data_IF_572453963599
#
_entry.id   IF_572453963599
#
_cell.length_a   1.000
_cell.length_b   1.000
_cell.length_c   1.000
_cell.angle_alpha   90.00
_cell.angle_beta   90.00
_cell.angle_gamma   90.00
#
_symmetry.space_group_name_H-M   'P 1'
#
loop_
_entity.id
_entity.type
_entity.pdbx_description
1 polymer ?
#
# COMPACT_ATOMS: atom_id res chain seq x y z
N UNK A 1 -19.73 -16.80 14.94
CA UNK A 1 -18.96 -15.91 14.37
C UNK A 1 -18.65 -16.45 12.77
N UNK A 2 -19.24 -15.73 11.94
CA UNK A 2 -18.55 -16.56 10.53
C UNK A 2 -17.06 -16.57 10.29
N UNK A 3 -16.18 -17.46 9.35
CA UNK A 3 -15.00 -17.77 9.44
C UNK A 3 -14.39 -16.76 8.19
N UNK A 4 -13.96 -15.17 8.75
CA UNK A 4 -13.11 -14.11 8.09
C UNK A 4 -12.32 -14.86 6.52
N UNK A 5 -12.14 -14.48 5.56
CA UNK A 5 -11.00 -14.85 5.04
C UNK A 5 -9.85 -13.80 5.67
N UNK A 6 -8.68 -15.04 5.87
CA UNK A 6 -7.14 -14.18 6.22
C UNK A 6 -7.31 -12.88 5.00
N UNK A 7 -7.24 -12.75 4.22
CA UNK A 7 -7.04 -11.78 2.84
C UNK A 7 -7.89 -10.55 3.06
N UNK A 8 -8.97 -10.70 3.76
CA UNK A 8 -9.73 -9.32 3.98
C UNK A 8 -9.47 -8.87 5.71
N UNK A 9 -8.26 -9.22 6.13
CA UNK A 9 -7.67 -8.82 7.54
C UNK A 9 -6.41 -8.06 7.30
N UNK A 10 -5.73 -8.48 6.03
CA UNK A 10 -4.21 -7.81 5.04
C UNK A 10 -4.20 -6.63 4.98
N UNK A 11 -5.55 -6.05 4.59
CA UNK A 11 -5.29 -4.92 4.06
C UNK A 11 -6.44 -3.25 4.97
N UNK A 12 -5.70 -2.77 5.13
CA UNK A 12 -6.23 -1.54 5.55
C UNK A 12 -7.07 -0.09 5.04
N UNK A 13 -7.86 0.48 5.33
CA UNK A 13 -7.95 2.08 4.58
C UNK A 13 -6.77 2.99 5.04
N UNK A 14 -6.44 3.54 4.20
CA UNK A 14 -4.86 4.67 4.97
C UNK A 14 -6.08 5.96 4.27
N UNK A 15 -5.63 6.86 5.26
CA UNK A 15 -6.40 8.37 5.30
C UNK A 15 -4.68 9.61 5.08
N UNK A 16 -4.89 9.97 3.98
CA UNK A 16 -3.87 11.48 4.48
C UNK A 16 -4.79 12.58 4.71
N UNK A 17 -4.37 12.94 6.15
CA UNK A 17 -4.43 13.60 6.66
C UNK A 17 -3.89 15.25 6.78
N UNK A 18 -4.33 16.31 6.89
CA UNK A 18 -3.96 17.92 7.39
C UNK A 18 -4.73 18.80 8.44
N UNK A 19 -4.06 18.90 9.62
CA UNK A 19 -4.53 19.24 10.76
C UNK A 19 -5.51 18.54 11.45
N UNK A 20 -5.63 17.25 11.44
CA UNK A 20 -6.79 15.66 11.75
C UNK A 20 -7.66 15.88 10.44
N UNK A 21 -7.86 16.85 9.33
CA UNK A 21 -8.80 16.50 8.36
C UNK A 21 -8.42 15.21 7.24
N UNK A 22 -8.82 14.73 6.57
CA UNK A 22 -8.45 14.03 5.58
C UNK A 22 -8.31 14.69 4.59
N UNK A 23 -7.43 14.54 4.09
CA UNK A 23 -7.14 15.04 2.35
C UNK A 23 -7.38 14.67 0.81
N UNK A 24 -6.58 13.27 1.75
CA UNK A 24 -6.90 11.98 0.60
C UNK A 24 -6.73 10.51 0.98
N UNK A 25 -6.89 9.85 0.47
CA UNK A 25 -7.14 8.34 0.80
C UNK A 25 -6.71 7.26 -0.15
N UNK A 26 -6.08 5.87 0.47
CA UNK A 26 -6.28 4.81 -0.45
C UNK A 26 -6.54 3.66 0.73
N UNK A 27 -5.70 2.66 0.10
CA UNK A 27 -5.55 1.26 0.21
C UNK A 27 -3.85 0.90 0.85
N UNK A 28 -3.95 0.60 2.46
CA UNK A 28 -2.60 -0.10 2.84
C UNK A 28 -2.63 -1.20 3.18
N UNK A 29 -1.50 -2.15 3.25
CA UNK A 29 -1.87 -3.65 4.07
C UNK A 29 -0.42 -3.94 4.81
N UNK A 30 -0.74 -5.11 5.63
CA UNK A 30 0.19 -5.03 6.45
C UNK A 30 1.52 -6.21 5.80
N UNK A 31 2.45 -5.94 6.03
CA UNK A 31 3.56 -6.68 5.66
C UNK A 31 4.68 -7.25 6.26
N UNK A 32 4.87 -8.08 6.88
CA UNK A 32 6.12 -8.87 7.96
C UNK A 32 7.49 -9.16 7.31
N UNK A 33 8.51 -8.94 7.52
CA UNK A 33 10.04 -9.39 7.39
C UNK A 33 9.79 -10.85 7.98
N UNK A 34 10.56 -11.99 7.25
CA UNK A 34 10.83 -13.24 7.49
C UNK A 34 11.33 -13.27 8.76
N UNK A 35 12.85 -12.85 8.32
CA UNK A 35 13.99 -12.71 9.10
C UNK A 35 13.42 -12.50 10.52
N UNK A 36 13.25 -10.92 10.90
CA UNK A 36 13.27 -9.98 12.22
C UNK A 36 11.79 -9.94 12.58
N UNK A 37 10.67 -10.62 11.88
CA UNK A 37 9.67 -10.32 12.18
C UNK A 37 8.98 -9.25 12.10
N UNK A 38 9.34 -8.10 11.92
CA UNK A 38 9.18 -7.05 11.45
C UNK A 38 7.74 -6.32 11.16
N UNK A 39 7.07 -5.38 11.82
CA UNK A 39 5.53 -5.72 11.10
C UNK A 39 5.53 -3.62 10.58
N UNK A 40 5.16 -4.09 8.85
CA UNK A 40 5.10 -2.75 7.97
C UNK A 40 3.53 -2.43 7.18
N UNK A 41 3.25 -1.35 7.49
CA UNK A 41 2.27 -0.71 6.92
C UNK A 41 2.75 -0.26 5.25
N UNK A 42 2.35 -1.06 4.23
CA UNK A 42 2.85 -0.53 2.86
C UNK A 42 1.28 -0.31 1.93
N UNK A 43 1.78 0.88 1.12
CA UNK A 43 1.08 1.54 0.72
C UNK A 43 1.39 2.38 -0.87
N UNK A 44 1.10 3.23 -1.35
CA UNK A 44 1.72 3.99 -2.95
C UNK A 44 2.30 5.39 -1.73
N UNK A 45 3.36 5.61 -2.21
CA UNK A 45 3.95 6.95 -2.20
C UNK A 45 3.18 8.19 -2.01
N UNK A 46 2.34 7.86 -3.45
CA UNK A 46 1.04 9.08 -3.63
C UNK A 46 0.21 9.32 -2.77
N UNK A 47 -0.52 8.26 -2.00
CA UNK A 47 -1.43 8.11 -0.97
C UNK A 47 -0.60 8.33 0.56
N UNK A 48 0.77 8.18 0.42
CA UNK A 48 1.34 9.06 1.44
C UNK A 48 1.66 10.61 1.44
N UNK A 49 2.05 10.68 0.24
CA UNK A 49 2.33 12.24 -0.09
C UNK A 49 1.45 12.99 -0.44
N UNK A 50 0.01 12.62 -1.09
CA UNK A 50 -0.76 13.11 -2.23
C UNK A 50 -0.07 13.34 -3.58
N UNK A 51 1.16 13.05 -4.18
CA UNK A 51 1.64 13.63 -5.00
C UNK A 51 2.55 12.04 -5.94
N UNK A 52 3.28 12.04 -7.23
CA UNK A 52 3.70 11.17 -7.62
C UNK A 52 5.55 11.33 -7.16
N UNK A 53 5.96 9.87 -6.90
CA UNK A 53 7.52 10.24 -6.25
C UNK A 53 8.62 11.55 -7.02
N UNK A 54 8.23 11.77 -8.27
CA UNK A 54 8.70 12.51 -8.91
C UNK A 54 8.43 14.07 -8.29
N UNK A 55 7.72 14.45 -7.82
CA UNK A 55 7.13 15.24 -7.31
C UNK A 55 8.20 15.83 -6.58
N UNK A 56 8.44 17.52 -6.40
CA UNK A 56 9.53 18.27 -5.43
C UNK A 56 8.26 18.74 -4.47
N UNK A 57 7.17 18.76 -4.81
CA UNK A 57 6.22 19.75 -4.19
C UNK A 57 5.94 18.88 -2.26
N UNK A 58 6.09 19.49 -1.03
CA UNK A 58 5.75 19.21 -0.28
C UNK A 58 4.34 18.64 -0.20
N UNK A 59 4.43 17.24 0.86
CA UNK A 59 3.06 16.39 0.74
C UNK A 59 1.83 16.93 0.99
N UNK A 60 0.97 16.84 0.36
CA UNK A 60 -0.73 17.67 1.04
C UNK A 60 -0.81 17.78 2.43
N UNK A 61 -0.26 16.34 3.43
CA UNK A 61 -0.63 16.07 4.78
C UNK A 61 0.58 16.64 5.44
N UNK A 62 0.01 16.52 6.41
CA UNK A 62 1.56 16.19 8.39
C UNK A 62 1.13 14.74 8.80
N UNK A 63 0.22 14.09 8.62
CA UNK A 63 0.07 12.97 9.21
C UNK A 63 -0.51 11.85 7.88
N UNK A 64 -0.52 10.41 8.42
CA UNK A 64 -1.46 9.29 7.79
C UNK A 64 -1.97 8.82 9.11
N UNK A 65 -3.29 8.53 8.57
CA UNK A 65 -4.11 7.24 9.58
C UNK A 65 -4.80 6.15 9.13
N UNK A 66 -4.67 4.73 9.85
CA UNK A 66 -5.30 3.80 9.38
C UNK A 66 -6.27 3.22 10.40
N UNK A 67 -7.40 2.87 9.50
CA UNK A 67 -8.25 1.82 10.70
C UNK A 67 -7.93 -0.02 11.05
N UNK A 68 -7.67 -0.24 11.93
CA UNK A 68 -7.42 -1.63 12.12
C UNK A 68 -8.76 -2.31 13.60
N UNK A 69 -9.01 -3.29 13.15
CA UNK A 69 -10.29 -4.47 13.51
C UNK A 69 -9.64 -4.67 15.28
N UNK A 70 -10.24 -4.50 15.85
CA UNK A 70 -9.78 -5.13 17.25
C UNK A 70 -11.00 -6.47 17.85
N UNK A 71 -9.53 -7.16 18.65
CA UNK A 71 -10.63 -8.62 18.78
C UNK A 71 -11.91 -8.68 19.93
N UNK A 72 -11.98 -7.27 20.55
CA UNK A 72 -13.31 -7.46 21.72
C UNK A 72 -14.35 -6.72 20.55
N UNK A 73 -14.47 -6.30 19.41
CA UNK A 73 -15.27 -6.22 18.42
C UNK A 73 -14.72 -4.50 18.41
N UNK A 74 -15.63 -3.92 16.97
CA UNK A 74 -15.38 -2.76 16.43
C UNK A 74 -13.52 -2.39 15.79
N UNK A 75 -13.28 -1.05 15.71
CA UNK A 75 -11.91 -0.85 15.33
C UNK A 75 -11.23 0.41 15.70
N UNK A 76 -9.82 0.51 16.00
CA UNK A 76 -9.54 1.91 16.22
C UNK A 76 -8.44 2.37 14.60
N UNK A 77 -8.04 3.57 14.70
CA UNK A 77 -7.58 4.45 14.25
C UNK A 77 -6.11 4.81 15.00
N UNK A 78 -4.76 4.18 13.91
CA UNK A 78 -3.60 4.28 14.14
C UNK A 78 -3.46 5.60 13.55
N UNK A 79 -2.60 6.69 13.90
CA UNK A 79 -1.96 7.57 13.51
C UNK A 79 -0.42 7.75 13.64
N UNK A 80 0.20 8.09 12.59
CA UNK A 80 1.70 8.17 12.22
C UNK A 80 2.01 9.67 11.72
N UNK A 81 2.68 10.47 12.09
CA UNK A 81 2.91 11.89 11.53
C UNK A 81 4.17 11.31 10.31
N UNK A 82 4.01 12.08 9.41
CA UNK A 82 4.65 11.88 7.83
C UNK A 82 6.00 12.41 8.58
N UNK A 83 6.38 13.29 9.22
CA UNK A 83 7.77 13.86 9.47
C UNK A 83 7.89 13.54 11.27
N UNK A 84 8.63 12.78 11.67
CA UNK A 84 9.66 13.04 12.44
C UNK A 84 10.70 13.32 12.95
N UNK A 85 10.89 14.49 13.52
CA UNK A 85 12.08 15.39 13.66
C UNK A 85 13.15 15.85 12.19
N UNK A 86 12.06 16.52 11.69
CA UNK A 86 12.35 16.66 9.62
C UNK A 86 12.44 15.27 9.02
N UNK A 87 12.50 14.01 9.24
CA UNK A 87 12.96 13.23 8.51
C UNK A 87 10.95 12.33 8.22
N UNK A 88 11.25 11.68 7.47
CA UNK A 88 10.15 11.27 6.72
C UNK A 88 10.13 9.58 7.68
N UNK A 89 9.19 9.40 7.87
CA UNK A 89 8.60 8.46 8.70
C UNK A 89 8.42 7.09 7.73
N UNK A 90 8.19 7.04 6.58
CA UNK A 90 8.23 5.84 5.71
C UNK A 90 9.44 5.81 4.86
N UNK A 91 9.73 4.41 4.60
CA UNK A 91 10.89 4.06 3.29
C UNK A 91 10.36 4.16 2.13
N UNK A 92 11.13 4.36 1.63
CA UNK A 92 10.93 4.34 -0.58
C UNK A 92 12.48 3.42 -0.68
N UNK A 93 12.09 2.73 -2.20
CA UNK A 93 13.23 1.73 -2.78
C UNK A 93 14.44 2.87 -2.69
N UNK A 94 15.66 2.03 -2.30
CA UNK A 94 16.65 2.64 -2.07
C UNK A 94 17.38 3.57 -3.51
N UNK A 95 17.12 2.36 -4.89
CA UNK A 95 17.64 2.80 -6.28
C UNK A 95 16.71 3.41 -7.52
N UNK A 96 15.11 2.38 -6.73
CA UNK A 96 13.95 2.79 -7.74
C UNK A 96 13.23 3.60 -7.34
N UNK A 97 13.98 5.30 -6.97
CA UNK A 97 13.02 5.89 -6.58
C UNK A 97 11.99 6.61 -7.34
N UNK A 98 11.44 6.04 -8.50
CA UNK A 98 9.93 6.28 -9.24
C UNK A 98 9.30 5.65 -8.78
N UNK A 99 9.45 4.14 -8.23
CA UNK A 99 8.54 3.40 -7.43
C UNK A 99 7.68 3.97 -6.58
N UNK A 100 6.18 3.70 -7.09
CA UNK A 100 5.38 4.03 -6.16
C UNK A 100 4.86 3.57 -4.99
N UNK A 101 5.74 3.61 -3.75
CA UNK A 101 6.02 2.38 -3.12
C UNK A 101 6.04 3.57 -1.91
N UNK A 102 5.55 3.38 -0.65
CA UNK A 102 5.71 3.87 0.66
C UNK A 102 6.02 2.62 1.68
N UNK A 103 6.98 2.28 2.53
CA UNK A 103 7.03 1.08 3.74
C UNK A 103 6.68 2.13 4.87
N UNK A 104 5.91 1.57 5.68
CA UNK A 104 6.04 2.37 6.89
C UNK A 104 6.21 1.43 8.49
N UNK A 105 7.36 1.64 8.67
CA UNK A 105 7.65 0.45 9.79
C UNK A 105 6.48 0.74 10.87
N UNK A 106 5.69 -0.34 11.66
CA UNK A 106 4.68 0.05 12.66
C UNK A 106 5.52 -1.10 13.80
N UNK A 107 5.42 0.03 15.05
CA UNK A 107 6.35 -0.34 16.23
C UNK A 107 4.80 -0.10 17.71
N UNK A 108 5.77 -1.12 17.93
CA UNK A 108 4.66 -0.80 19.95
C UNK A 108 3.64 -1.74 20.03
N UNK A 109 2.98 -2.11 21.09
CA UNK A 109 1.97 -2.72 21.80
C UNK A 109 0.48 -2.26 20.83
N UNK A 110 0.72 -1.44 20.14
CA UNK A 110 -0.66 -0.21 19.58
C UNK A 110 -1.59 -1.22 19.00
N UNK A 111 -0.91 -2.32 18.36
CA UNK A 111 -1.24 -3.54 17.53
C UNK A 111 -1.73 -4.77 18.18
N UNK A 112 -1.62 -4.93 19.58
CA UNK A 112 -1.05 -6.15 20.25
C UNK A 112 -3.01 -6.89 20.17
N UNK A 113 -3.81 -5.83 20.96
CA UNK A 113 -5.17 -6.11 20.45
C UNK A 113 -5.93 -5.95 19.28
N UNK A 114 -5.30 -6.15 18.11
CA UNK A 114 -5.88 -5.52 16.87
C UNK A 114 -5.85 -7.28 15.94
N UNK A 115 -6.93 -7.29 15.20
CA UNK A 115 -7.07 -8.44 14.08
C UNK A 115 -7.14 -7.73 12.82
N UNK A 116 -5.61 -8.87 12.88
CA UNK A 116 -4.79 -8.40 11.22
C UNK A 116 -4.22 -9.52 10.79
N UNK A 117 -4.21 -9.78 9.48
CA UNK A 117 -3.38 -10.76 8.85
C UNK A 117 -1.96 -9.91 8.48
N UNK A 118 -0.94 -10.30 7.87
CA UNK A 118 0.17 -9.59 7.11
C UNK A 118 0.64 -10.23 6.03
N UNK A 119 0.93 -9.96 5.07
CA UNK A 119 1.72 -10.66 3.69
C UNK A 119 3.14 -10.49 4.43
N UNK A 120 3.95 -11.98 3.27
CA UNK A 120 5.18 -11.60 3.74
C UNK A 120 5.76 -12.32 1.70
N UNK A 121 6.97 -12.49 2.03
CA UNK A 121 7.78 -12.69 0.84
C UNK A 121 7.78 -14.01 0.30
N UNK A 122 6.97 -14.72 1.16
CA UNK A 122 6.95 -16.62 1.56
C UNK A 122 5.85 -16.88 0.56
N UNK A 123 4.67 -15.90 0.39
CA UNK A 123 3.83 -15.87 -0.02
C UNK A 123 3.70 -16.18 -1.71
N UNK A 124 4.48 -16.91 -2.22
CA UNK A 124 4.77 -17.39 -3.66
C UNK A 124 4.34 -18.55 -3.68
N UNK A 125 3.20 -19.36 -3.99
CA UNK A 125 3.44 -20.59 -4.84
C UNK A 125 4.02 -20.34 -6.46
N UNK A 126 4.85 -21.21 -6.35
CA UNK A 126 5.50 -21.10 -7.78
C UNK A 126 4.78 -21.94 -8.98
N UNK A 127 4.52 -22.96 -8.38
CA UNK A 127 3.44 -23.60 -9.26
C UNK A 127 2.30 -22.48 -9.93
N UNK A 128 1.83 -22.02 -9.37
CA UNK A 128 0.69 -21.35 -9.75
C UNK A 128 1.08 -20.02 -11.32
N UNK A 129 -0.03 -20.92 -12.45
CA UNK A 129 -0.22 -19.88 -13.26
C UNK A 129 -0.40 -18.25 -13.01
N UNK A 130 1.00 -17.96 -12.95
CA UNK A 130 0.63 -16.26 -13.37
C UNK A 130 0.96 -15.02 -14.55
N UNK A 131 1.06 -16.11 -15.66
CA UNK A 131 0.97 -15.08 -16.81
C UNK A 131 -0.48 -14.24 -17.67
N UNK A 132 -0.37 -13.72 -18.37
CA UNK A 132 -1.30 -13.26 -19.24
C UNK A 132 -2.73 -14.23 -18.85
N UNK A 133 -3.66 -14.40 -18.88
CA UNK A 133 -5.09 -14.29 -18.31
C UNK A 133 -5.01 -14.99 -16.82
N UNK A 134 -4.22 -14.96 -16.13
CA UNK A 134 -4.20 -15.73 -14.44
C UNK A 134 -5.15 -14.41 -13.80
N UNK A 135 -6.22 -15.09 -13.49
CA UNK A 135 -6.85 -14.19 -12.51
C UNK A 135 -6.43 -13.71 -11.45
N UNK A 136 -6.02 -12.10 -10.84
CA UNK A 136 -6.13 -11.65 -10.19
C UNK A 136 -6.76 -10.75 -9.24
N UNK A 137 -6.94 -10.96 -8.08
CA UNK A 137 -7.75 -10.16 -6.94
C UNK A 137 -6.53 -8.94 -6.54
N UNK A 138 -7.37 -7.35 -6.65
CA UNK A 138 -6.84 -6.27 -5.46
C UNK A 138 -8.29 -6.50 -4.30
N UNK A 139 -7.60 -6.31 -3.16
CA UNK A 139 -8.51 -5.93 -2.30
C UNK A 139 -8.36 -4.74 -1.73
N UNK A 140 -9.15 -3.71 -1.57
CA UNK A 140 -8.78 -2.32 -0.96
C UNK A 140 -10.51 -1.97 -0.78
N UNK A 141 -10.42 -0.38 -1.01
CA UNK A 141 -11.23 0.29 -0.11
C UNK A 141 -11.99 1.20 -1.43
N UNK A 142 -12.10 1.40 -2.70
CA UNK A 142 -12.30 2.22 -3.78
C UNK A 142 -13.67 3.07 -3.48
N UNK A 143 -13.21 4.04 -3.42
CA UNK A 143 -13.76 5.61 -2.77
C UNK A 143 -14.11 5.48 -1.22
N UNK A 144 -13.14 4.34 -0.94
CA UNK A 144 -13.82 4.36 0.82
C UNK A 144 -14.94 3.45 0.64
N UNK A 145 -15.64 3.17 -0.11
CA UNK A 145 -16.98 1.99 -0.04
C UNK A 145 -15.74 0.09 0.71
N UNK A 146 -17.13 0.58 1.99
CA UNK A 146 -16.25 -1.03 2.53
C UNK A 146 -17.60 -1.60 3.48
N UNK A 147 -17.30 -2.85 3.83
CA UNK A 147 -18.16 -2.92 5.26
C UNK A 147 -17.96 -1.86 6.59
N UNK A 148 -18.51 -0.79 6.51
CA UNK A 148 -18.30 -0.12 7.54
C UNK A 148 -19.21 -0.76 9.54
N UNK A 149 -19.50 -1.61 9.24
CA UNK A 149 -20.10 -2.66 10.37
C UNK A 149 -19.11 -3.63 10.83
N UNK A 150 -18.56 -4.20 9.83
CA UNK A 150 -17.31 -5.40 10.31
C UNK A 150 -15.75 -4.46 9.52
N UNK A 151 -15.37 -3.54 9.31
CA UNK A 151 -14.70 -3.45 8.57
C UNK A 151 -13.66 -4.01 7.94
N UNK A 152 -14.71 -4.55 6.64
CA UNK A 152 -14.31 -5.75 5.44
C UNK A 152 -13.92 -4.48 4.47
N UNK A 153 -12.47 -5.26 3.75
CA UNK A 153 -12.35 -4.51 2.22
C UNK A 153 -13.11 -5.22 1.44
N UNK A 154 -13.04 -4.42 -0.02
CA UNK A 154 -14.07 -4.81 -0.99
C UNK A 154 -12.93 -5.64 -1.99
N UNK A 155 -13.39 -7.18 -2.30
CA UNK A 155 -12.60 -7.99 -3.20
C UNK A 155 -12.62 -7.30 -4.64
N UNK A 156 -12.11 -7.01 -5.65
CA UNK A 156 -11.87 -7.26 -6.99
C UNK A 156 -11.31 -7.71 -7.84
N UNK A 157 -11.93 -8.63 -9.07
CA UNK A 157 -11.41 -9.33 -9.79
C UNK A 157 -10.84 -9.03 -10.94
N UNK A 158 -9.80 -9.62 -11.87
CA UNK A 158 -9.85 -9.05 -13.31
C UNK A 158 -8.72 -10.32 -13.91
N UNK A 159 -7.53 -9.97 -14.63
CA UNK A 159 -6.59 -10.81 -15.22
C UNK A 159 -5.53 -10.40 -15.18
N UNK A 160 -4.26 -10.70 -14.92
CA UNK A 160 -3.65 -10.53 -15.58
C UNK A 160 -2.78 -10.14 -17.33
N UNK A 161 -2.68 -9.05 -17.56
CA UNK A 161 -2.55 -8.60 -19.38
C UNK A 161 -1.24 -7.94 -19.62
N UNK A 162 -0.36 -8.71 -19.00
CA UNK A 162 1.36 -8.64 -19.80
C UNK A 162 1.77 -9.61 -18.66
N UNK A 163 3.22 -9.75 -19.32
CA UNK A 163 4.02 -10.99 -18.98
C UNK A 163 4.58 -10.83 -17.66
N UNK A 164 4.46 -11.16 -16.65
CA UNK A 164 4.63 -10.75 -15.09
C UNK A 164 6.34 -11.45 -15.01
N UNK A 165 6.63 -12.06 -15.83
CA UNK A 165 8.54 -12.20 -15.89
C UNK A 165 9.21 -11.06 -16.45
N UNK A 166 8.75 -10.64 -17.34
CA UNK A 166 9.26 -9.15 -17.68
C UNK A 166 9.02 -7.52 -17.09
N UNK A 167 10.13 -6.92 -17.05
CA UNK A 167 9.64 -5.92 -16.61
C UNK A 167 9.10 -4.53 -18.00
N UNK A 168 7.99 -4.22 -17.49
CA UNK A 168 7.01 -3.89 -18.16
C UNK A 168 7.29 -2.09 -18.62
N UNK A 169 7.66 -1.54 -20.42
CA UNK A 169 8.46 -0.86 -20.46
C UNK A 169 9.65 -0.57 -19.57
N UNK A 170 10.31 -1.17 -19.42
CA UNK A 170 12.18 -1.54 -18.27
C UNK A 170 11.54 -0.91 -16.95
N UNK A 171 10.36 -1.18 -16.23
CA UNK A 171 10.10 -0.36 -14.96
C UNK A 171 9.52 -1.85 -14.32
N UNK A 172 9.77 -2.04 -12.91
CA UNK A 172 9.29 -2.86 -12.33
C UNK A 172 7.79 -3.14 -11.97
N UNK A 173 7.80 -2.93 -13.12
CA UNK A 173 5.72 -3.10 -12.85
C UNK A 173 4.90 -4.07 -14.06
N UNK A 174 3.88 -4.66 -13.77
CA UNK A 174 2.93 -5.59 -14.57
C UNK A 174 1.75 -5.14 -14.98
N UNK A 175 0.97 -5.43 -15.87
CA UNK A 175 -0.25 -4.29 -16.40
C UNK A 175 -1.42 -5.55 -16.08
N UNK A 176 -2.52 -5.22 -15.77
CA UNK A 176 -3.81 -6.12 -15.20
C UNK A 176 -4.76 -5.24 -16.48
N UNK A 177 -5.34 -6.27 -16.52
CA UNK A 177 -6.89 -5.80 -17.33
C UNK A 177 -7.83 -6.07 -15.96
N UNK A 178 -8.30 -4.60 -15.46
CA UNK A 178 -9.45 -4.71 -14.21
C UNK A 178 -9.80 -3.28 -14.32
N UNK A 179 -11.17 -2.66 -13.80
CA UNK A 179 -11.27 -2.15 -13.36
C UNK A 179 -10.48 -1.31 -11.80
N UNK A 180 -10.47 -0.39 -11.41
CA UNK A 180 -10.06 0.05 -10.34
C UNK A 180 -10.50 1.40 -10.17
N UNK A 181 -11.03 1.92 -9.03
CA UNK A 181 -11.14 3.02 -9.03
C UNK A 181 -10.46 4.00 -7.47
N UNK A 182 -10.62 5.37 -7.44
CA UNK A 182 -9.93 6.08 -6.51
C UNK A 182 -10.21 5.79 -5.23
N UNK A 183 -8.68 5.52 -4.30
CA UNK A 183 -9.29 4.86 -2.96
C UNK A 183 -8.68 3.12 -3.22
N UNK A 184 -8.55 2.51 -4.47
CA UNK A 184 -7.64 1.43 -4.46
C UNK A 184 -6.21 1.50 -4.88
N UNK A 185 -6.02 2.29 -4.80
CA UNK A 185 -4.00 2.56 -4.87
C UNK A 185 -3.79 2.38 -3.17
N UNK A 186 -3.02 1.50 -3.59
CA UNK A 186 -2.09 0.57 -2.24
C UNK A 186 -2.59 -0.84 -2.02
N UNK A 187 -3.41 -1.49 -2.92
CA UNK A 187 -4.17 -2.64 -3.19
C UNK A 187 -3.08 -3.82 -2.96
N UNK A 188 -2.96 -4.64 -2.30
CA UNK A 188 -1.87 -5.96 -2.79
C UNK A 188 -2.59 -6.32 -3.99
N UNK A 189 -2.06 -6.57 -4.90
CA UNK A 189 -2.51 -7.56 -5.87
C UNK A 189 -2.10 -9.09 -5.95
N UNK A 190 -3.41 -9.95 -5.56
CA UNK A 190 -3.27 -11.30 -5.45
C UNK A 190 -3.39 -12.15 -6.42
N UNK A 191 -2.80 -13.36 -6.45
CA UNK A 191 -3.64 -14.69 -7.55
C UNK A 191 -3.85 -15.24 -6.26
N UNK A 192 -5.46 -15.44 -6.39
CA UNK A 192 -6.40 -16.80 -5.23
C UNK A 192 -6.87 -17.37 -6.24
N UNK A 193 -6.63 -19.19 -5.83
CA UNK A 193 -7.03 -19.87 -6.20
C UNK A 193 -7.57 -20.74 -5.28
N UNK A 194 -8.48 -21.13 -5.12
CA UNK A 194 -9.14 -21.67 -4.16
C UNK A 194 -9.85 -23.25 -4.68
N UNK A 195 -9.44 -24.81 -4.02
CA UNK A 195 -10.19 -25.81 -4.66
C UNK A 195 -9.48 -26.40 -5.64
N UNK A 196 -8.83 -25.92 -6.83
CA UNK A 196 -7.62 -26.43 -7.90
C UNK A 196 -6.39 -25.16 -8.32
N UNK A 197 -5.45 -25.09 -8.84
CA UNK A 197 -5.14 -24.05 -9.77
C UNK A 197 -4.27 -24.95 -10.87
N UNK A 198 -3.89 -24.72 -11.84
CA UNK A 198 -3.40 -24.87 -12.83
C UNK A 198 -1.83 -24.46 -12.86
N UNK A 199 -0.50 -24.73 -13.47
CA UNK A 199 0.61 -24.55 -13.96
C UNK A 199 1.03 -23.86 -15.36
N UNK A 200 2.10 -23.08 -15.90
CA UNK A 200 2.22 -22.83 -16.94
C UNK A 200 2.12 -23.60 -17.98
N UNK A 201 2.22 -25.03 -17.46
CA UNK A 201 3.13 -26.06 -18.60
C UNK A 201 1.12 -26.87 -18.80
N UNK A 202 0.14 -26.92 -18.02
CA UNK A 202 -0.94 -27.03 -18.04
C UNK A 202 -1.31 -28.19 -17.04
N UNK A 203 -0.44 -28.01 -16.06
CA UNK A 203 -0.63 -29.51 -14.44
C UNK A 203 -1.68 -28.78 -14.32
N UNK A 204 -2.38 -29.86 -13.48
CA UNK A 204 -3.61 -29.01 -12.93
C UNK A 204 -3.48 -29.87 -11.32
N UNK A 205 -3.52 -28.74 -10.26
CA UNK A 205 -3.31 -28.85 -8.84
C UNK A 205 -4.31 -29.05 -7.98
N UNK A 206 -4.69 -30.05 -7.04
CA UNK A 206 -6.11 -29.84 -6.10
C UNK A 206 -5.33 -28.71 -4.66
N UNK A 207 -6.35 -28.22 -4.21
CA UNK A 207 -5.79 -27.34 -3.46
C UNK A 207 -5.91 -25.87 -3.18
N UNK A 208 -5.80 -25.29 -2.47
CA UNK A 208 -5.28 -23.91 -2.77
C UNK A 208 -3.82 -22.75 -2.91
N UNK A 209 -4.02 -22.20 -3.86
CA UNK A 209 -2.85 -21.28 -4.17
C UNK A 209 -2.68 -19.93 -4.00
N UNK A 210 -2.22 -19.34 -3.59
CA UNK A 210 -1.90 -17.81 -3.46
C UNK A 210 -0.53 -17.22 -3.56
N UNK A 211 -0.49 -16.55 -4.46
CA UNK A 211 0.45 -15.74 -5.36
C UNK A 211 0.43 -14.10 -5.05
N UNK A 212 1.55 -13.54 -4.30
CA UNK A 212 1.34 -11.98 -4.24
C UNK A 212 2.10 -11.50 -5.38
N UNK A 213 1.27 -10.75 -5.88
CA UNK A 213 1.92 -9.95 -7.39
C UNK A 213 2.84 -8.42 -7.04
N UNK A 214 2.17 -8.36 -6.35
CA UNK A 214 2.85 -6.74 -6.23
C UNK A 214 2.00 -5.86 -5.51
N UNK A 215 1.59 -3.91 -5.78
CA UNK A 215 0.96 -3.38 -5.47
C UNK A 215 0.23 -2.73 -6.19
N UNK A 216 -1.35 -2.33 -6.52
CA UNK A 216 -1.84 -1.76 -7.54
C UNK A 216 -1.83 0.14 -7.14
N UNK A 217 -0.99 0.56 -8.08
CA UNK A 217 -0.92 2.14 -7.82
C UNK A 217 -1.81 2.93 -8.98
N UNK A 218 -1.98 2.64 -9.81
CA UNK A 218 -2.42 3.30 -11.05
C UNK A 218 -3.73 2.88 -12.25
N UNK A 219 -4.65 3.47 -12.33
CA UNK A 219 -5.10 2.85 -14.00
C UNK A 219 -4.39 4.28 -14.98
N UNK A 220 -4.49 3.41 -16.50
CA UNK A 220 -3.83 4.00 -17.56
C UNK A 220 -5.21 5.02 -17.96
N UNK A 221 -4.78 6.23 -17.95
CA UNK A 221 -5.46 7.43 -18.35
C UNK A 221 -5.61 7.49 -19.44
N UNK A 222 -6.26 7.90 -20.77
CA UNK A 222 -6.44 8.13 -21.90
C UNK A 222 -7.40 9.15 -22.01
N UNK A 223 -6.22 10.91 -22.30
CA UNK A 223 -6.72 12.48 -22.37
C UNK A 223 -7.20 12.71 -24.27
N UNK A 224 -8.49 12.75 -24.44
CA UNK A 224 -8.36 13.32 -25.80
C UNK A 224 -9.40 14.60 -25.58
N UNK A 225 -8.75 16.04 -26.62
CA UNK A 225 -9.91 17.02 -26.69
C UNK A 225 -10.56 16.95 -27.69
N UNK A 226 -12.35 16.99 -27.02
CA UNK A 226 -12.87 17.16 -27.74
C UNK A 226 -13.49 18.62 -28.14
N UNK A 227 -13.44 18.92 -30.06
CA UNK A 227 -13.84 20.34 -30.26
C UNK A 227 -15.45 20.23 -30.05
N UNK A 228 -15.98 21.38 -29.20
CA UNK A 228 -17.18 21.74 -29.17
C UNK A 228 -17.48 22.91 -30.49
N UNK A 229 -18.49 22.24 -31.53
CA UNK A 229 -18.96 23.13 -32.61
C UNK A 229 -19.88 23.86 -31.96
N UNK A 230 -19.50 25.11 -31.94
CA UNK A 230 -20.57 26.17 -31.60
C UNK A 230 -21.12 26.56 -33.04
N UNK A 231 -22.63 27.19 -32.63
CA UNK A 231 -23.29 27.67 -34.08
C UNK A 231 -23.09 29.08 -34.10
N UNK A 232 -21.92 30.06 -33.21
CA UNK A 232 -21.79 31.28 -33.57
C UNK A 232 -20.40 31.89 -32.91
N UNK A 233 -20.13 32.72 -33.47
CA UNK A 233 -18.73 33.01 -33.66
C UNK A 233 -17.87 33.63 -32.44
N UNK A 234 -17.63 32.95 -31.67
CA UNK A 234 -17.02 33.30 -30.00
C UNK A 234 -16.11 31.52 -29.85
N UNK A 235 -15.07 32.17 -29.29
CA UNK A 235 -13.52 31.26 -29.56
C UNK A 235 -14.07 29.92 -29.37
N UNK A 236 -13.40 28.98 -29.57
CA UNK A 236 -13.23 27.40 -29.58
C UNK A 236 -13.20 27.06 -27.71
N UNK A 237 -13.97 26.30 -27.97
CA UNK A 237 -14.37 25.82 -26.44
C UNK A 237 -13.78 24.36 -26.55
N UNK A 238 -12.51 23.55 -26.01
CA UNK A 238 -12.25 22.48 -25.72
C UNK A 238 -12.51 22.02 -24.38
N UNK A 239 -12.93 20.91 -24.73
CA UNK A 239 -13.50 19.82 -23.41
C UNK A 239 -12.53 18.75 -23.41
N UNK A 240 -12.04 18.56 -22.49
CA UNK A 240 -10.61 17.50 -21.86
C UNK A 240 -11.84 16.22 -21.87
N UNK A 241 -11.96 15.48 -22.55
CA UNK A 241 -12.59 13.64 -22.36
C UNK A 241 -11.17 13.05 -22.12
N UNK A 242 -11.58 12.40 -20.21
CA UNK A 242 -10.76 11.41 -20.34
C UNK A 242 -11.39 10.11 -19.76
N UNK A 243 -10.88 9.06 -20.02
CA UNK A 243 -11.18 7.72 -20.47
C UNK A 243 -10.29 7.13 -19.56
N UNK A 244 -10.91 5.83 -18.84
CA UNK A 244 -9.65 4.62 -18.11
C UNK A 244 -9.62 3.32 -19.55
N UNK A 245 -8.25 3.66 -20.16
CA UNK A 245 -8.12 2.10 -20.96
C UNK A 245 -8.34 0.90 -20.15
N UNK A 246 -9.06 1.17 -18.57
CA UNK A 246 -9.11 -0.28 -17.86
C UNK A 246 -8.31 -0.86 -17.77
N UNK A 247 -6.80 -0.67 -18.01
CA UNK A 247 -5.10 -1.32 -17.84
C UNK A 247 -4.70 -0.98 -16.57
N UNK A 248 -5.03 -1.83 -15.29
CA UNK A 248 -4.31 -1.17 -14.11
C UNK A 248 -2.89 -1.57 -13.88
N UNK A 249 -2.14 -0.40 -13.42
CA UNK A 249 0.09 -0.98 -13.59
C UNK A 249 -0.34 -1.29 -11.67
N UNK A 250 0.51 -2.39 -11.45
CA UNK A 250 1.23 -2.77 -10.30
C UNK A 250 2.42 -2.79 -9.96
N UNK A 251 3.40 -2.28 -9.10
CA UNK A 251 4.32 -2.39 -8.60
C UNK A 251 4.68 -3.90 -8.19
N UNK A 252 6.10 -4.55 -8.45
CA UNK A 252 6.33 -6.06 -8.22
C UNK A 252 6.29 -5.85 -6.92
N UNK A 253 5.92 -7.26 -6.45
CA UNK A 253 6.59 -7.42 -4.94
C UNK A 253 7.64 -7.53 -4.67
N UNK A 254 8.94 -7.52 -5.32
CA UNK A 254 9.81 -7.44 -5.08
C UNK A 254 10.79 -6.37 -4.99
N UNK A 255 10.35 -5.36 -4.78
CA UNK A 255 10.74 -3.90 -4.67
C UNK A 255 10.00 -3.47 -2.92
N UNK A 256 9.24 -4.41 -2.71
CA UNK A 256 8.31 -4.47 -1.24
C UNK A 256 9.39 -5.32 -0.66
N UNK A 257 9.88 -6.69 -0.79
CA UNK A 257 10.86 -7.68 -0.55
C UNK A 257 12.13 -6.53 -0.49
N UNK A 258 12.63 -6.13 -1.29
CA UNK A 258 13.86 -5.40 -1.38
C UNK A 258 13.96 -4.14 -0.40
N UNK A 259 12.85 -3.78 -0.07
CA UNK A 259 12.60 -2.26 1.26
C UNK A 259 12.80 -2.80 2.50
N UNK A 260 12.07 -4.01 2.57
CA UNK A 260 11.99 -4.96 3.86
C UNK A 260 12.80 -5.75 4.12
N UNK A 261 13.81 -6.17 3.29
CA UNK A 261 14.96 -7.03 3.88
C UNK A 261 15.87 -6.45 4.04
N UNK A 262 16.10 -4.80 2.73
CA UNK A 262 17.43 -3.85 4.17
C UNK A 262 17.22 -2.94 4.71
N UNK A 263 16.13 -3.45 5.64
CA UNK A 263 15.54 -2.29 6.83
C UNK A 263 16.53 -2.48 7.91
N UNK A 264 17.30 -1.93 8.52
CA UNK A 264 18.15 -1.64 9.75
C UNK A 264 16.62 -1.17 10.61
N UNK A 265 16.47 -1.65 11.68
CA UNK A 265 16.09 -1.15 12.88
C UNK A 265 16.84 -0.20 13.60
N UNK A 266 17.30 -0.48 14.05
CA UNK A 266 18.65 0.51 14.90
C UNK A 266 18.96 2.02 14.34
N UNK A 267 19.47 1.91 12.75
CA UNK A 267 19.78 2.59 12.01
C UNK A 267 18.68 3.80 11.87
N UNK A 268 17.34 3.24 11.50
CA UNK A 268 16.11 3.93 11.52
C UNK A 268 15.90 4.90 12.41
N UNK A 269 15.81 3.93 13.68
CA UNK A 269 15.72 4.95 15.28
C UNK A 269 16.69 6.26 15.20
N UNK A 270 18.45 5.75 15.06
CA UNK A 270 19.22 6.80 15.50
C UNK A 270 18.94 7.91 14.89
N UNK A 271 18.69 7.49 13.06
CA UNK A 271 17.79 8.85 12.52
C UNK A 271 17.37 9.82 12.73
N UNK A 272 16.28 8.80 14.16
CA UNK A 272 15.27 10.54 14.53
C UNK A 272 15.92 11.04 15.55
N UNK A 273 16.97 10.14 16.30
CA UNK A 273 17.74 11.12 17.35
C UNK A 273 18.70 12.14 17.17
N UNK A 274 19.50 12.00 16.03
CA UNK A 274 20.29 13.24 15.83
C UNK A 274 19.63 14.28 14.90
N UNK A 275 18.64 14.33 14.82
CA UNK A 275 17.74 15.69 14.36
C UNK A 275 17.21 16.42 15.65
N UNK A 276 17.59 16.14 16.45
CA UNK A 276 16.73 16.40 17.95
C UNK A 276 18.11 17.16 18.86
N UNK A 277 19.28 16.98 18.53
CA UNK A 277 20.65 17.52 18.86
C UNK A 277 20.86 18.27 17.98
N UNK A 278 20.46 18.90 17.09
CA UNK A 278 20.09 20.31 16.46
C UNK A 278 18.96 21.32 16.80
N UNK A 279 18.32 20.73 17.76
CA UNK A 279 17.22 21.54 18.23
C UNK A 279 16.94 21.56 19.79
N UNK A 280 18.31 22.44 20.62
CA UNK A 280 17.83 22.63 21.55
C UNK A 280 16.56 23.54 22.14
N UNK A 281 16.07 23.01 22.73
CA UNK A 281 15.46 23.39 24.53
C UNK A 281 13.89 22.38 24.94
N UNK A 282 14.35 22.15 26.36
CA UNK A 282 13.76 21.16 27.23
C UNK A 282 12.39 20.08 26.49
N UNK A 283 12.90 18.90 26.82
CA UNK A 283 11.78 17.88 26.81
C UNK A 283 11.67 17.67 28.10
N UNK A 284 10.33 17.48 28.33
CA UNK A 284 9.30 17.40 29.68
C UNK A 284 9.05 15.64 29.44
N UNK A 285 9.41 15.56 30.50
CA UNK A 285 9.19 14.10 31.21
C UNK A 285 8.17 12.89 29.93
N UNK A 286 8.72 11.68 29.58
CA UNK A 286 7.56 10.85 28.84
C UNK A 286 9.13 9.74 28.32
N UNK A 287 10.26 9.51 28.36
CA UNK A 287 10.76 8.87 27.88
C UNK A 287 12.55 8.46 28.69
N UNK A 288 12.46 6.63 29.13
CA UNK A 288 13.05 6.01 29.51
C UNK A 288 13.56 4.85 28.78
N UNK A 289 14.85 4.75 28.44
CA UNK A 289 15.29 3.50 27.80
C UNK A 289 14.99 2.44 29.06
N UNK A 290 15.23 0.94 28.20
CA UNK A 290 14.50 -0.18 28.88
C UNK A 290 16.75 -0.26 29.23
N UNK A 291 16.87 -0.76 30.50
CA UNK A 291 17.90 -1.30 31.19
C UNK A 291 18.98 -1.97 30.05
N UNK A 292 18.74 -2.81 29.33
CA UNK A 292 19.71 -3.15 28.27
C UNK A 292 20.15 -2.43 27.45
N UNK A 293 19.34 -1.14 26.91
CA UNK A 293 19.78 -0.50 25.58
C UNK A 293 19.17 -0.30 24.71
N UNK A 294 18.55 -1.69 24.31
CA UNK A 294 17.81 -2.41 23.42
C UNK A 294 16.38 -2.40 22.94
N UNK A 295 15.64 -1.43 24.04
CA UNK A 295 14.49 -1.12 22.93
C UNK A 295 13.99 0.39 23.74
N UNK A 296 12.68 0.39 22.87
CA UNK A 296 12.17 1.90 23.68
C UNK A 296 10.47 1.15 23.79
N UNK A 297 10.45 1.66 25.03
CA UNK A 297 9.20 1.53 25.52
C UNK A 297 8.25 2.85 25.39
N UNK A 298 7.30 2.76 24.62
CA UNK A 298 6.41 4.01 24.67
C UNK A 298 5.66 3.57 25.77
N UNK A 299 5.46 4.29 27.39
CA UNK A 299 4.40 4.14 28.02
C UNK A 299 3.69 5.90 27.76
N UNK A 300 2.43 5.76 27.97
CA UNK A 300 1.04 6.81 27.70
C UNK A 300 1.35 7.34 29.42
#
# INVERSE_FOLDING_TARGET
>A
MGNIDPLSLVTTMVSLNLNGVQVSQGTGFFYQSIEEQLLFLVTNYHVVTGHSPQSKESPLGDSISFKVRVKSGGSKTIEIPLFKNGKPTWLQHASKKNADIAVIPLFGDNLKDCEFEALNSGVKNEDVYKGPTARVTLIGYPYGFHDAANMLPVWKTGSVASEPEYDFNGEKTIVLDISAFPGMSGSPAMIVAKGGYGDKDGNMYAGNAYHFLGIYASMNMFNSELNLEQVSNDAKKFVTHTESLQLGIIWKASLIDDIVNNFNLESWLQGFRQSALQANLKLGNGLQLSEDGKSVIFKF
#
